data_IF_552110612676
#
_entry.id   IF_552110612676
#
_cell.length_a   1.000
_cell.length_b   1.000
_cell.length_c   1.000
_cell.angle_alpha   90.00
_cell.angle_beta   90.00
_cell.angle_gamma   90.00
#
_symmetry.space_group_name_H-M   'P 1'
#
loop_
_entity.id
_entity.type
_entity.pdbx_description
1 polymer ?
#
# COMPACT_ATOMS: atom_id res chain seq x y z
N UNK A 1 5.12 18.89 -5.78
CA UNK A 1 4.93 17.36 -5.26
C UNK A 1 6.45 16.40 -6.01
N UNK A 2 6.90 15.99 -6.99
CA UNK A 2 8.38 15.31 -7.82
C UNK A 2 9.40 16.00 -6.59
N UNK A 3 9.85 17.50 -6.76
CA UNK A 3 10.70 18.00 -5.41
C UNK A 3 10.55 17.08 -4.15
N UNK A 4 9.43 17.41 -3.62
CA UNK A 4 9.20 17.32 -2.34
C UNK A 4 8.84 15.50 -1.73
N UNK A 5 9.27 14.81 -3.23
CA UNK A 5 9.66 13.06 -2.68
C UNK A 5 10.49 13.21 -3.16
N UNK A 6 11.73 14.12 -2.96
CA UNK A 6 13.01 13.63 -3.50
C UNK A 6 13.48 12.82 -4.32
N UNK A 7 12.34 12.77 -5.36
CA UNK A 7 12.94 12.16 -6.56
C UNK A 7 12.69 10.30 -6.24
N UNK A 8 12.08 10.05 -5.11
CA UNK A 8 12.50 8.26 -4.87
C UNK A 8 11.00 7.84 -5.39
N UNK A 9 11.01 6.84 -6.10
CA UNK A 9 10.14 5.97 -6.91
C UNK A 9 9.31 6.06 -6.21
N UNK A 10 9.56 5.06 -4.92
CA UNK A 10 8.29 4.34 -3.90
C UNK A 10 7.02 5.37 -4.07
N UNK A 11 8.15 6.69 -3.52
CA UNK A 11 7.44 8.24 -2.68
C UNK A 11 6.34 8.54 -4.31
N UNK A 12 7.03 8.19 -5.32
CA UNK A 12 6.00 9.30 -6.20
C UNK A 12 4.97 8.15 -6.72
N UNK A 13 5.23 6.97 -6.88
CA UNK A 13 3.95 6.07 -6.65
C UNK A 13 2.95 6.16 -5.76
N UNK A 14 3.75 6.21 -4.65
CA UNK A 14 2.65 6.37 -3.67
C UNK A 14 1.67 7.23 -3.55
N UNK A 15 2.57 8.65 -3.63
CA UNK A 15 1.64 9.85 -3.57
C UNK A 15 1.18 9.86 -4.84
N UNK A 16 1.59 9.44 -5.99
CA UNK A 16 0.63 9.83 -7.02
C UNK A 16 -0.06 8.87 -7.19
N UNK A 17 -0.23 7.62 -6.55
CA UNK A 17 -1.52 6.54 -6.87
C UNK A 17 -2.56 7.07 -5.85
N UNK A 18 -2.26 7.95 -4.56
CA UNK A 18 -3.10 8.61 -3.59
C UNK A 18 -3.88 9.26 -4.20
N UNK A 19 -3.15 10.46 -4.96
CA UNK A 19 -3.33 11.41 -5.41
C UNK A 19 -4.53 11.19 -6.59
N UNK A 20 -4.30 10.00 -7.35
CA UNK A 20 -4.72 9.68 -9.26
C UNK A 20 -6.46 10.16 -9.26
N UNK A 21 -6.85 10.03 -8.29
CA UNK A 21 -8.49 10.60 -8.22
C UNK A 21 -8.80 11.69 -7.79
N UNK A 22 -7.71 12.19 -6.99
CA UNK A 22 -8.32 14.03 -5.88
C UNK A 22 -8.36 14.69 -6.77
N UNK A 23 -9.12 16.24 -6.19
CA UNK A 23 -9.10 17.19 -6.64
C UNK A 23 -7.76 18.32 -6.76
N UNK A 24 -7.69 19.02 -7.62
CA UNK A 24 -6.47 20.37 -7.65
C UNK A 24 -5.96 20.73 -6.81
N UNK A 25 -7.37 20.72 -5.43
CA UNK A 25 -7.41 21.36 -3.83
C UNK A 25 -6.64 20.53 -3.01
N UNK A 26 -7.03 19.23 -3.20
CA UNK A 26 -6.40 17.54 -2.17
C UNK A 26 -4.44 17.55 -2.93
N UNK A 27 -4.36 18.08 -4.03
CA UNK A 27 -3.10 18.00 -4.83
C UNK A 27 -2.90 19.08 -4.21
N UNK A 28 -3.07 20.05 -4.24
CA UNK A 28 -2.47 21.70 -2.94
C UNK A 28 -1.82 21.71 -2.06
N UNK A 29 -2.77 20.44 -1.07
CA UNK A 29 -2.64 20.47 0.22
C UNK A 29 -1.52 19.31 0.19
N UNK A 30 -1.58 18.68 -0.57
CA UNK A 30 -0.11 17.49 -0.26
C UNK A 30 0.64 18.12 -1.00
N UNK A 31 1.11 19.24 -1.69
CA UNK A 31 2.28 19.88 -2.20
C UNK A 31 2.57 20.79 -0.94
N UNK A 32 2.13 21.49 -0.28
CA UNK A 32 2.42 22.33 0.88
C UNK A 32 2.72 21.41 2.04
N UNK A 33 1.99 20.14 1.93
CA UNK A 33 2.71 19.22 3.51
C UNK A 33 4.46 18.61 3.49
N UNK A 34 4.37 18.76 1.74
CA UNK A 34 5.61 17.94 1.42
C UNK A 34 6.45 19.37 1.61
N UNK A 35 6.27 20.76 1.49
CA UNK A 35 7.33 21.42 1.73
C UNK A 35 7.39 21.93 3.35
N UNK A 36 6.32 21.87 3.98
CA UNK A 36 6.58 21.83 5.88
C UNK A 36 7.54 21.46 6.12
N UNK A 37 6.90 19.87 5.64
CA UNK A 37 7.76 18.80 6.45
C UNK A 37 9.39 18.69 6.04
N UNK A 38 9.66 19.16 5.27
CA UNK A 38 11.16 19.43 5.00
C UNK A 38 11.41 18.39 4.14
N UNK A 39 10.87 17.52 3.04
CA UNK A 39 10.99 16.47 2.65
C UNK A 39 11.49 15.37 3.25
N UNK A 40 11.13 15.52 4.86
CA UNK A 40 11.01 14.19 5.51
C UNK A 40 10.30 13.06 5.19
N UNK A 41 10.52 12.53 4.17
CA UNK A 41 10.06 11.28 3.06
C UNK A 41 9.47 10.32 4.28
N UNK A 42 10.15 10.27 5.16
CA UNK A 42 9.86 8.84 6.33
C UNK A 42 8.99 9.27 6.68
N UNK A 43 8.13 10.67 6.98
CA UNK A 43 6.91 10.89 7.87
C UNK A 43 6.20 11.01 6.51
N UNK A 44 6.32 11.87 5.65
CA UNK A 44 5.43 11.93 4.36
C UNK A 44 4.82 10.04 4.45
N UNK A 45 6.14 9.42 4.09
CA UNK A 45 5.81 7.88 3.43
C UNK A 45 4.57 7.30 4.94
N UNK A 46 5.35 7.34 6.13
CA UNK A 46 4.08 7.28 7.30
C UNK A 46 2.79 7.72 6.81
N UNK A 47 2.97 9.50 6.84
CA UNK A 47 1.18 9.39 6.72
C UNK A 47 0.72 8.92 6.13
N UNK A 48 0.67 8.59 4.94
CA UNK A 48 0.07 8.31 3.06
C UNK A 48 0.21 6.89 3.35
N UNK A 49 1.16 6.11 4.20
CA UNK A 49 0.96 4.81 4.22
C UNK A 49 -0.25 4.35 5.25
N UNK A 50 -0.09 5.20 6.53
CA UNK A 50 -1.14 5.59 7.63
C UNK A 50 -2.45 5.93 6.51
N UNK A 51 -2.53 6.63 5.94
CA UNK A 51 -3.78 6.99 5.24
C UNK A 51 -4.08 5.91 4.22
N UNK A 52 -2.82 5.01 3.30
CA UNK A 52 -3.59 3.82 3.00
C UNK A 52 -4.35 2.77 3.76
N UNK A 53 -3.88 2.69 5.17
CA UNK A 53 -4.13 1.54 6.20
C UNK A 53 -5.22 2.22 6.68
N UNK A 54 -5.64 3.33 6.94
CA UNK A 54 -6.95 3.89 7.86
C UNK A 54 -8.50 3.07 7.25
N UNK A 55 -8.18 2.62 6.16
CA UNK A 55 -9.72 2.26 5.51
C UNK A 55 -9.87 0.65 5.33
N UNK A 56 -8.86 0.20 6.19
CA UNK A 56 -8.32 -1.19 6.21
C UNK A 56 -9.54 -1.81 7.44
N UNK A 57 -10.30 -2.57 7.21
CA UNK A 57 -10.80 -3.46 8.24
C UNK A 57 -9.34 -4.15 9.18
N UNK A 58 -9.68 -4.58 10.13
CA UNK A 58 -8.29 -4.85 11.32
C UNK A 58 -8.05 -6.52 10.29
N UNK A 59 -8.63 -7.17 9.66
CA UNK A 59 -9.07 -8.35 9.17
C UNK A 59 -7.90 -7.86 8.03
N UNK A 60 -7.99 -7.05 7.30
CA UNK A 60 -7.28 -6.69 5.80
C UNK A 60 -5.96 -6.20 6.42
N UNK A 61 -5.62 -5.18 7.20
CA UNK A 61 -4.59 -4.66 8.53
C UNK A 61 -4.07 -6.00 8.28
N UNK A 62 -4.62 -6.77 9.48
CA UNK A 62 -3.76 -7.89 10.02
C UNK A 62 -3.19 -9.11 8.74
N UNK A 63 -3.88 -9.30 7.51
CA UNK A 63 -3.26 -10.13 6.33
C UNK A 63 -2.10 -9.07 5.53
N UNK A 64 -2.52 -7.77 5.49
CA UNK A 64 -0.97 -7.08 5.18
C UNK A 64 -0.19 -7.14 6.07
N UNK A 65 0.18 -6.77 7.26
CA UNK A 65 1.14 -6.91 7.73
C UNK A 65 1.87 -8.46 7.75
N UNK A 66 1.29 -9.37 7.00
CA UNK A 66 1.53 -10.36 7.15
C UNK A 66 2.69 -10.60 5.87
N UNK A 67 2.83 -9.74 4.94
CA UNK A 67 3.96 -9.83 3.91
C UNK A 67 5.00 -9.25 3.89
N UNK A 68 5.24 -8.82 5.34
CA UNK A 68 6.62 -8.04 6.34
C UNK A 68 7.56 -9.42 6.70
N UNK A 69 6.66 -10.69 6.46
CA UNK A 69 7.66 -11.73 6.98
C UNK A 69 8.16 -12.84 5.56
N UNK A 70 8.14 -12.08 4.23
CA UNK A 70 8.79 -12.47 3.28
C UNK A 70 9.88 -11.34 2.75
N UNK A 71 11.13 -11.93 2.42
CA UNK A 71 11.81 -11.26 2.38
C UNK A 71 11.80 -10.31 0.89
N UNK A 72 12.39 -9.24 1.26
CA UNK A 72 12.05 -8.04 0.57
C UNK A 72 11.94 -8.19 -1.19
N UNK A 73 11.69 -7.57 -1.76
CA UNK A 73 11.75 -7.34 -3.52
C UNK A 73 11.77 -8.79 -4.17
N UNK A 74 10.88 -10.03 -3.47
CA UNK A 74 10.87 -11.23 -4.02
C UNK A 74 8.98 -11.34 -4.66
N UNK A 75 8.96 -11.89 -5.84
CA UNK A 75 7.58 -12.77 -5.78
C UNK A 75 6.81 -13.26 -5.32
N UNK A 76 5.91 -13.34 -4.18
CA UNK A 76 4.93 -14.48 -4.12
C UNK A 76 4.19 -15.02 -4.60
N UNK A 77 3.96 -16.09 -4.79
CA UNK A 77 2.56 -17.25 -5.19
C UNK A 77 1.88 -16.58 -4.60
N UNK A 78 0.96 -15.89 -4.92
CA UNK A 78 -0.84 -15.78 -4.45
C UNK A 78 -1.71 -17.01 -4.32
N UNK A 79 -1.24 -18.03 -4.41
CA UNK A 79 -1.76 -18.96 -4.07
C UNK A 79 -0.81 -19.31 -2.18
N UNK A 80 0.42 -19.17 -2.04
CA UNK A 80 0.80 -19.38 -1.26
C UNK A 80 0.77 -18.81 0.11
N UNK A 81 -0.21 -17.28 -0.17
CA UNK A 81 -0.78 -16.28 0.73
C UNK A 81 -2.06 -16.39 1.50
N UNK A 82 -2.86 -16.98 0.28
CA UNK A 82 -4.08 -17.70 0.28
C UNK A 82 -3.95 -18.89 0.99
N UNK A 83 -2.98 -19.95 1.34
CA UNK A 83 -3.14 -21.13 1.57
C UNK A 83 -2.57 -20.69 3.37
N UNK A 84 -1.48 -19.51 3.22
CA UNK A 84 -0.96 -19.19 4.57
C UNK A 84 -2.63 -18.64 5.22
N UNK A 85 -3.12 -17.58 4.74
CA UNK A 85 -4.02 -17.05 5.35
C UNK A 85 -5.30 -18.09 5.79
N UNK A 86 -5.45 -19.08 4.93
CA UNK A 86 -6.33 -20.10 5.15
C UNK A 86 -5.92 -20.98 6.53
N UNK A 87 -4.51 -21.22 6.69
CA UNK A 87 -4.54 -21.75 7.26
C UNK A 87 -3.97 -21.55 9.20
N UNK A 88 -3.54 -20.31 8.80
CA UNK A 88 -3.30 -19.02 9.85
C UNK A 88 -4.23 -18.62 10.40
N UNK A 89 -5.12 -17.89 9.81
CA UNK A 89 -6.66 -16.98 9.88
C UNK A 89 -7.57 -17.61 10.34
N UNK A 90 -8.02 -18.82 10.25
CA UNK A 90 -9.44 -19.59 10.13
C UNK A 90 -10.36 -19.03 9.07
N UNK A 91 -9.84 -18.84 7.91
CA UNK A 91 -10.17 -17.89 6.66
C UNK A 91 -10.50 -19.07 5.24
N UNK A 92 -12.15 -19.03 4.97
CA UNK A 92 -12.01 -19.82 3.41
C UNK A 92 -11.14 -19.11 2.08
N UNK A 93 -11.03 -20.03 1.36
CA UNK A 93 -9.97 -19.76 0.41
C UNK A 93 -10.74 -17.76 -0.17
N UNK A 94 -12.08 -17.83 -0.33
CA UNK A 94 -12.57 -17.14 -1.44
C UNK A 94 -12.49 -15.91 -0.13
N UNK A 95 -12.54 -15.83 0.71
CA UNK A 95 -12.38 -14.15 1.81
C UNK A 95 -10.86 -14.07 1.65
N UNK A 96 -10.16 -15.10 1.72
CA UNK A 96 -8.18 -14.52 1.32
C UNK A 96 -8.23 -14.24 -0.33
N UNK A 97 -8.75 -14.48 -1.09
CA UNK A 97 -9.01 -13.80 -2.27
C UNK A 97 -9.18 -12.61 -2.36
N UNK A 98 -10.51 -12.70 -1.58
CA UNK A 98 -11.16 -11.24 -1.49
C UNK A 98 -10.14 -9.94 -1.09
N UNK A 99 -9.64 -10.43 -0.12
CA UNK A 99 -9.09 -9.77 0.52
C UNK A 99 -7.51 -9.33 -0.14
N UNK A 100 -7.09 -10.19 -0.86
CA UNK A 100 -5.60 -9.97 -1.71
C UNK A 100 -6.05 -8.77 -2.84
N UNK A 101 -7.19 -9.22 -3.37
CA UNK A 101 -8.01 -8.11 -4.77
C UNK A 101 -8.05 -6.98 -3.74
N UNK A 102 -8.65 -6.30 -2.85
CA UNK A 102 -8.64 -5.52 -2.45
C UNK A 102 -7.25 -4.39 -1.86
N UNK A 103 -6.44 -5.46 -1.50
CA UNK A 103 -5.17 -4.83 -1.14
C UNK A 103 -3.96 -4.26 -2.17
N UNK A 104 -4.78 -5.63 -3.38
CA UNK A 104 -4.23 -4.72 -4.85
C UNK A 104 -4.96 -3.74 -5.24
N UNK A 105 -6.13 -3.36 -4.92
CA UNK A 105 -6.66 -2.56 -5.53
C UNK A 105 -6.44 -1.02 -4.82
N UNK A 106 -5.99 -0.93 -3.72
CA UNK A 106 -5.70 -0.02 -3.01
C UNK A 106 -4.06 -0.01 -3.25
N UNK A 107 -3.73 0.06 -4.04
CA UNK A 107 -1.73 -0.22 -4.49
C UNK A 107 -1.01 -0.72 -3.34
N UNK A 108 -1.43 -1.25 -2.19
CA UNK A 108 -0.84 -1.84 -1.05
C UNK A 108 0.17 -3.37 -1.76
N UNK A 109 -0.59 -4.16 -2.47
CA UNK A 109 0.42 -5.09 -3.25
C UNK A 109 0.04 -4.95 -4.56
N UNK A 110 1.31 -5.59 -5.18
CA UNK A 110 1.34 -5.28 -6.71
C UNK A 110 1.30 -6.56 -7.23
N UNK A 111 -0.24 -6.74 -7.39
CA UNK A 111 -0.38 -8.20 -8.54
C UNK A 111 0.11 -8.70 -10.03
N UNK A 112 1.17 -9.11 -9.82
CA UNK A 112 1.39 -9.13 -11.41
C UNK A 112 1.13 -11.53 -11.70
N UNK A 113 1.32 -11.21 -13.27
CA UNK A 113 0.79 -12.31 -13.74
C UNK A 113 2.09 -13.31 -13.45
N UNK A 114 2.03 -14.15 -13.71
CA UNK A 114 3.30 -15.45 -14.17
C UNK A 114 3.33 -15.38 -15.63
N UNK A 115 4.64 -14.97 -16.60
CA UNK A 115 5.78 -15.08 -17.39
C UNK A 115 5.28 -16.47 -17.49
#
# INVERSE_FOLDING_TARGET
IVRGCKLHPLALELIGGSLAKKDGREWQDTANRLEQTGGIMEKIITECFSTSLTPLTEEERECFLDFGSFPEDQRIPASAIIDMWTETRDMDENRAYVILRELGRRNLVKLVDRK
#
